data_IF_626545278959
#
_entry.id   IF_626545278959
#
_cell.length_a   1.000
_cell.length_b   1.000
_cell.length_c   1.000
_cell.angle_alpha   90.00
_cell.angle_beta   90.00
_cell.angle_gamma   90.00
#
_symmetry.space_group_name_H-M   'P 1'
#
loop_
_entity.id
_entity.type
_entity.pdbx_description
1 polymer ?
#
# COMPACT_ATOMS: atom_id res chain seq x y z
N UNK A 1 6.85 -15.17 -11.44
CA UNK A 1 6.79 -13.92 -11.70
C UNK A 1 5.41 -13.55 -11.96
N UNK A 2 5.08 -12.55 -10.30
CA UNK A 2 3.57 -12.18 -10.08
C UNK A 2 3.36 -11.09 -10.63
N UNK A 3 4.05 -10.05 -11.85
CA UNK A 3 3.59 -9.34 -12.05
C UNK A 3 3.69 -7.88 -11.55
N UNK A 4 4.75 -8.02 -10.55
CA UNK A 4 4.71 -6.55 -9.61
C UNK A 4 6.90 -6.33 -10.20
N UNK A 5 6.44 -5.33 -10.86
CA UNK A 5 7.51 -4.23 -11.25
C UNK A 5 7.84 -3.55 -9.28
N UNK A 6 9.53 -3.89 -9.21
CA UNK A 6 9.81 -3.15 -7.88
C UNK A 6 10.98 -2.60 -7.73
N UNK A 7 11.00 -1.04 -7.30
CA UNK A 7 12.06 -0.37 -7.37
C UNK A 7 12.69 0.34 -5.23
N UNK A 8 13.87 -0.10 -5.39
CA UNK A 8 14.65 0.43 -4.13
C UNK A 8 15.49 1.05 -4.58
N UNK A 9 15.30 2.90 -3.49
CA UNK A 9 16.00 3.72 -3.59
C UNK A 9 16.59 4.08 -2.45
N UNK A 10 17.82 4.30 -2.10
CA UNK A 10 18.83 4.76 -0.65
C UNK A 10 18.62 6.06 -0.52
N UNK A 11 17.70 6.36 -0.06
CA UNK A 11 17.45 7.88 0.13
C UNK A 11 18.16 8.47 1.08
N UNK A 12 18.77 7.97 2.34
CA UNK A 12 19.68 8.79 3.33
C UNK A 12 20.16 7.09 4.04
N UNK A 13 20.79 7.41 5.43
CA UNK A 13 20.99 6.75 6.33
C UNK A 13 19.83 5.74 6.99
N UNK A 14 19.73 4.69 6.88
CA UNK A 14 18.42 4.14 7.29
C UNK A 14 17.00 4.32 6.99
N UNK A 15 17.06 5.18 5.50
CA UNK A 15 15.94 5.37 5.14
C UNK A 15 15.86 5.22 3.48
N UNK A 16 14.68 4.32 3.09
CA UNK A 16 14.56 3.89 2.01
C UNK A 16 12.77 4.40 1.78
N UNK A 17 13.09 4.71 0.14
CA UNK A 17 12.08 4.87 -0.74
C UNK A 17 11.88 3.27 -1.62
N UNK A 18 10.35 2.50 -1.45
CA UNK A 18 10.32 1.45 -2.25
C UNK A 18 9.07 2.28 -3.12
N UNK A 19 9.55 1.84 -4.18
CA UNK A 19 8.12 2.10 -5.42
C UNK A 19 7.97 0.43 -6.25
N UNK A 20 6.84 -0.19 -5.72
CA UNK A 20 6.35 -1.09 -6.54
C UNK A 20 4.62 -0.72 -7.12
N UNK A 21 4.15 -1.63 -8.24
CA UNK A 21 3.33 -1.40 -9.21
C UNK A 21 3.16 -2.52 -9.42
N UNK A 22 2.15 -3.13 -9.71
CA UNK A 22 1.20 -4.40 -10.36
C UNK A 22 0.14 -4.24 -11.42
N UNK A 23 -0.31 -4.86 -12.46
CA UNK A 23 -1.35 -4.29 -13.68
C UNK A 23 -2.43 -5.08 -12.90
N UNK A 24 -3.97 -4.66 -12.51
CA UNK A 24 -4.89 -5.10 -12.07
C UNK A 24 -6.03 -5.94 -13.45
N UNK A 25 -5.49 -5.67 -14.36
CA UNK A 25 -6.48 -5.97 -15.57
C UNK A 25 -7.64 -4.52 -15.58
N UNK A 26 -8.27 -5.24 -15.68
CA UNK A 26 -9.78 -4.89 -16.33
C UNK A 26 -10.37 -4.53 -14.83
N UNK A 27 -9.74 -4.45 -13.85
CA UNK A 27 -10.54 -3.96 -12.38
C UNK A 27 -10.97 -2.84 -12.51
N UNK A 28 -12.11 -2.08 -12.48
CA UNK A 28 -12.82 -1.12 -12.46
C UNK A 28 -11.68 -0.29 -10.72
N UNK A 29 -11.15 0.88 -11.21
CA UNK A 29 -10.64 2.21 -10.18
C UNK A 29 -11.50 1.71 -8.74
N UNK A 30 -12.85 1.77 -9.16
CA UNK A 30 -13.66 1.74 -7.80
C UNK A 30 -14.01 0.74 -6.98
N UNK A 31 -13.57 -0.50 -7.75
CA UNK A 31 -13.82 -1.62 -6.96
C UNK A 31 -11.78 -1.50 -6.30
N UNK A 32 -11.01 -1.43 -6.75
CA UNK A 32 -9.61 -0.95 -5.99
C UNK A 32 -9.59 -0.25 -4.26
N UNK A 33 -9.85 0.91 -5.05
CA UNK A 33 -10.60 1.92 -4.27
C UNK A 33 -11.21 1.24 -3.31
N UNK A 34 -12.52 0.52 -3.13
CA UNK A 34 -13.15 0.22 -1.98
C UNK A 34 -12.50 -0.76 -1.41
N UNK A 35 -11.71 -2.15 -1.90
CA UNK A 35 -10.56 -2.68 -0.79
C UNK A 35 -9.87 -1.69 0.10
N UNK A 36 -9.24 -0.92 -0.70
CA UNK A 36 -8.27 -0.19 0.22
C UNK A 36 -8.73 0.94 1.29
N UNK A 37 -10.29 1.25 1.05
CA UNK A 37 -10.80 1.94 2.04
C UNK A 37 -11.61 0.91 2.85
N UNK A 38 -11.80 -0.28 2.66
CA UNK A 38 -12.59 -0.88 3.75
C UNK A 38 -11.21 -1.56 4.66
N UNK A 39 -10.76 -0.43 5.88
CA UNK A 39 -9.52 -0.14 6.28
C UNK A 39 -9.71 -1.10 7.30
N UNK A 40 -10.42 -1.53 7.88
CA UNK A 40 -10.95 -2.88 9.00
C UNK A 40 -10.63 -4.07 8.42
N UNK A 41 -11.58 -4.18 7.16
CA UNK A 41 -10.86 -5.49 6.56
C UNK A 41 -9.37 -6.02 5.64
N UNK A 42 -8.95 -4.44 6.11
CA UNK A 42 -7.39 -4.73 5.48
C UNK A 42 -6.51 -6.18 5.93
N UNK A 43 -6.95 -6.07 6.92
CA UNK A 43 -6.15 -7.38 8.27
C UNK A 43 -6.50 -8.31 7.73
N UNK A 44 -7.95 -8.73 7.17
CA UNK A 44 -8.09 -10.32 6.69
C UNK A 44 -7.39 -10.57 6.04
N UNK A 45 -6.49 -9.76 4.73
CA UNK A 45 -6.15 -10.37 3.67
C UNK A 45 -4.63 -10.21 3.57
N UNK A 46 -4.23 -8.59 4.27
CA UNK A 46 -2.89 -8.04 3.93
C UNK A 46 -1.87 -8.94 5.09
N UNK A 47 -0.96 -10.17 4.32
CA UNK A 47 -0.50 -10.71 4.89
C UNK A 47 1.10 -9.59 6.10
N UNK A 48 0.46 -9.75 7.54
CA UNK A 48 1.77 -9.17 8.59
C UNK A 48 0.93 -8.24 9.14
N UNK A 49 -0.17 -7.61 8.12
CA UNK A 49 -1.03 -6.92 9.16
C UNK A 49 -2.16 -7.36 10.72
N UNK A 50 -1.29 -7.41 11.51
CA UNK A 50 -1.85 -8.15 12.39
C UNK A 50 -3.28 -7.98 13.27
N UNK A 51 -3.88 -6.08 12.50
CA UNK A 51 -4.96 -5.69 13.50
C UNK A 51 -4.74 -4.19 11.92
N UNK A 52 -6.36 -3.71 11.79
CA UNK A 52 -6.31 -2.43 10.77
C UNK A 52 -7.66 -2.35 12.26
N UNK A 53 -7.64 -0.74 12.87
CA UNK A 53 -8.87 -0.31 13.24
C UNK A 53 -9.26 1.19 12.79
N UNK A 54 -10.11 1.22 12.55
CA UNK A 54 -10.15 3.08 12.18
C UNK A 54 -10.37 3.60 14.23
N UNK A 55 -9.65 5.14 14.45
CA UNK A 55 -9.74 5.10 15.40
C UNK A 55 -10.73 6.23 15.32
N UNK A 56 -10.98 7.07 14.33
CA UNK A 56 -11.79 8.65 13.15
C UNK A 56 -11.94 7.92 11.66
N UNK A 57 -13.23 8.69 11.58
CA UNK A 57 -13.77 8.67 10.16
C UNK A 57 -13.87 10.15 10.09
N UNK A 58 -13.18 10.46 9.01
CA UNK A 58 -13.07 11.99 8.20
C UNK A 58 -13.70 12.07 6.80
N UNK A 59 -14.40 13.07 6.45
CA UNK A 59 -15.05 13.40 5.03
C UNK A 59 -14.04 12.65 3.64
N UNK A 60 -12.56 13.13 4.26
CA UNK A 60 -11.48 12.98 2.95
C UNK A 60 -10.33 11.93 3.91
N UNK A 61 -10.87 10.92 4.94
CA UNK A 61 -9.75 9.87 5.13
C UNK A 61 -10.42 9.42 6.45
N UNK A 62 -9.70 8.74 7.32
CA UNK A 62 -9.16 8.27 8.57
C UNK A 62 -7.98 8.95 9.62
N UNK A 63 -8.46 8.06 10.59
CA UNK A 63 -7.46 7.87 11.40
C UNK A 63 -7.43 6.66 11.78
N UNK A 64 -5.81 5.72 11.80
CA UNK A 64 -5.90 4.08 12.25
C UNK A 64 -5.48 3.65 12.94
N UNK A 65 -5.48 2.68 13.45
CA UNK A 65 -4.71 2.07 14.60
C UNK A 65 -3.90 0.64 13.94
N UNK A 66 -2.68 0.73 13.35
CA UNK A 66 -2.53 -0.99 12.97
C UNK A 66 -1.33 -1.51 13.89
N UNK A 67 -1.18 -2.70 13.21
CA UNK A 67 -0.34 -3.36 14.37
C UNK A 67 0.47 -4.59 13.32
N UNK A 68 1.41 -4.10 12.56
CA UNK A 68 2.15 -5.27 12.36
C UNK A 68 2.94 -6.33 12.64
N UNK A 69 2.29 -7.42 12.17
CA UNK A 69 3.19 -8.76 12.93
C UNK A 69 4.11 -9.69 11.76
N UNK A 70 5.37 -9.52 12.39
CA UNK A 70 6.37 -10.77 11.02
C UNK A 70 7.18 -11.60 12.29
N UNK A 71 7.68 -12.61 12.03
CA UNK A 71 8.57 -13.74 11.70
C UNK A 71 10.21 -12.99 11.36
N UNK A 72 10.48 -12.44 12.24
CA UNK A 72 12.16 -12.48 11.85
C UNK A 72 13.31 -13.34 11.73
N UNK A 73 14.64 -13.25 11.24
CA UNK A 73 15.33 -14.55 11.22
C UNK A 73 15.62 -14.64 12.60
N UNK A 74 16.07 -16.38 12.60
CA UNK A 74 15.69 -17.10 14.21
C UNK A 74 14.83 -17.25 14.58
N UNK A 75 13.49 -16.50 14.47
CA UNK A 75 12.25 -17.29 14.99
C UNK A 75 11.86 -15.98 16.30
N UNK A 76 12.39 -14.89 15.97
CA UNK A 76 12.35 -13.82 16.34
C UNK A 76 11.17 -12.97 15.88
N UNK A 77 10.02 -12.45 17.06
CA UNK A 77 8.53 -12.10 16.69
C UNK A 77 8.67 -10.44 16.56
N UNK A 78 8.49 -9.67 15.27
CA UNK A 78 8.41 -8.29 15.26
C UNK A 78 7.14 -7.92 15.23
N UNK A 79 6.93 -7.07 15.79
CA UNK A 79 5.73 -6.69 16.17
C UNK A 79 5.57 -4.68 16.55
N UNK A 80 5.17 -4.51 15.61
CA UNK A 80 5.15 -2.56 14.90
C UNK A 80 3.69 -2.11 15.17
N UNK A 81 3.89 -1.53 15.64
CA UNK A 81 2.33 -0.59 15.96
C UNK A 81 2.72 1.10 15.47
N UNK A 82 1.41 1.19 14.84
CA UNK A 82 1.41 2.88 14.33
C UNK A 82 0.07 3.30 14.19
N UNK A 83 -0.17 4.40 14.82
CA UNK A 83 -1.16 5.53 14.14
C UNK A 83 -0.91 6.09 12.87
N UNK A 84 -1.92 5.57 11.92
CA UNK A 84 -2.02 6.45 10.75
C UNK A 84 -2.98 6.96 10.37
N UNK A 85 -2.23 8.31 9.96
CA UNK A 85 -2.97 9.36 8.86
C UNK A 85 -3.38 8.95 7.69
N UNK A 86 -4.51 9.23 7.31
CA UNK A 86 -5.05 8.38 5.90
C UNK A 86 -5.56 9.53 5.15
N UNK A 87 -5.40 10.08 3.91
CA UNK A 87 -5.90 11.10 3.39
C UNK A 87 -6.27 10.48 2.01
N UNK A 88 -7.76 10.55 1.69
CA UNK A 88 -8.37 10.12 0.62
C UNK A 88 -8.37 11.35 -0.10
N UNK A 89 -7.29 11.40 -1.30
CA UNK A 89 -7.32 12.49 -2.51
C UNK A 89 -8.57 12.04 -3.65
N UNK A 90 -9.11 13.37 -3.29
CA UNK A 90 -10.19 13.24 -5.16
C UNK A 90 -9.79 12.62 -5.95
N UNK A 91 -11.16 12.43 -7.11
CA UNK A 91 -10.59 11.31 -8.04
C UNK A 91 -10.23 12.53 -9.46
N UNK A 92 -9.13 12.37 -10.01
CA UNK A 92 -8.60 13.46 -10.96
C UNK A 92 -8.60 12.81 -12.41
N UNK A 93 -9.01 13.49 -13.06
CA UNK A 93 -9.41 13.45 -14.92
C UNK A 93 -7.68 13.44 -15.23
N UNK A 94 -7.63 12.50 -16.37
CA UNK A 94 -6.37 12.09 -16.90
C UNK A 94 -6.94 12.17 -18.59
N UNK A 95 -5.71 12.99 -19.04
CA UNK A 95 -6.13 12.87 -20.86
C UNK A 95 -7.33 11.44 -21.51
N UNK A 96 -6.26 10.11 -20.91
CA UNK A 96 -6.89 8.97 -21.45
C UNK A 96 -7.15 8.08 -20.26
N UNK A 97 -8.05 8.81 -18.83
CA UNK A 97 -8.02 8.00 -18.05
C UNK A 97 -8.55 9.11 -16.56
N UNK A 98 -8.57 8.05 -15.39
CA UNK A 98 -8.26 8.43 -14.61
C UNK A 98 -7.27 7.76 -13.40
N UNK A 99 -7.13 8.97 -12.34
CA UNK A 99 -6.39 8.61 -11.01
C UNK A 99 -7.19 8.82 -9.45
N UNK A 100 -6.56 8.19 -8.66
CA UNK A 100 -6.99 8.49 -7.62
C UNK A 100 -5.94 7.79 -6.70
N UNK A 101 -5.66 8.79 -5.24
CA UNK A 101 -4.45 8.47 -4.52
C UNK A 101 -5.57 8.46 -3.26
N UNK A 102 -4.60 7.38 -2.14
CA UNK A 102 -4.70 7.46 -0.78
C UNK A 102 -3.65 7.68 -0.35
N UNK A 103 -3.21 8.80 0.27
CA UNK A 103 -2.11 9.42 1.07
C UNK A 103 -1.88 8.80 2.75
N UNK A 104 -0.41 8.00 3.18
CA UNK A 104 -0.87 7.81 4.63
C UNK A 104 0.90 8.21 4.95
N UNK A 105 0.25 8.69 6.29
CA UNK A 105 1.98 9.05 6.93
C UNK A 105 1.59 8.91 8.44
N UNK A 106 2.38 7.94 9.59
CA UNK A 106 2.35 7.18 10.62
C UNK A 106 2.68 8.84 11.63
N UNK A 107 1.67 9.08 11.93
CA UNK A 107 1.77 10.50 13.08
C UNK A 107 2.50 9.69 14.39
N UNK A 108 2.48 8.87 15.06
CA UNK A 108 2.57 8.27 16.18
C UNK A 108 3.32 6.46 16.19
N UNK A 109 3.79 5.83 16.16
CA UNK A 109 5.06 4.43 16.22
C UNK A 109 6.33 4.20 16.24
N UNK A 110 6.04 2.88 15.42
CA UNK A 110 7.54 2.38 16.18
C UNK A 110 8.58 2.34 15.07
N UNK A 111 8.61 3.42 14.02
CA UNK A 111 9.03 3.86 12.56
C UNK A 111 9.71 5.72 13.14
N UNK A 112 10.75 6.01 12.64
CA UNK A 112 11.43 7.01 12.72
C UNK A 112 10.18 7.86 11.54
N UNK A 113 9.76 7.43 10.19
CA UNK A 113 9.34 7.63 9.12
C UNK A 113 8.69 6.54 8.74
N UNK A 114 7.37 6.44 8.42
CA UNK A 114 6.56 5.80 7.68
C UNK A 114 5.61 6.15 6.68
N UNK A 115 5.52 6.55 5.53
CA UNK A 115 4.55 7.41 4.98
C UNK A 115 4.36 7.18 3.42
N UNK A 116 3.68 7.10 2.45
CA UNK A 116 3.48 6.61 1.63
C UNK A 116 2.36 7.11 0.91
N UNK A 117 1.87 6.56 -0.68
CA UNK A 117 1.04 6.59 -1.24
C UNK A 117 0.21 5.90 -2.09
N UNK A 118 -1.02 4.70 -1.84
CA UNK A 118 -1.66 4.24 -2.97
C UNK A 118 -2.07 4.69 -4.06
N UNK A 119 -1.45 4.69 -4.97
CA UNK A 119 -2.28 5.10 -6.71
C UNK A 119 -2.67 3.81 -7.19
N UNK A 120 -4.09 4.59 -7.42
CA UNK A 120 -4.88 3.70 -8.61
C UNK A 120 -4.90 4.21 -10.26
N UNK A 121 -4.39 4.05 -11.46
CA UNK A 121 -4.71 4.59 -12.47
C UNK A 121 -5.34 3.56 -13.64
N UNK A 122 -6.48 4.10 -13.72
CA UNK A 122 -7.31 3.37 -14.79
C UNK A 122 -7.03 4.12 -16.24
N UNK A 123 -6.46 3.64 -17.28
CA UNK A 123 -6.61 3.97 -18.70
C UNK A 123 -7.25 3.59 -19.55
N UNK A 124 -7.94 4.41 -20.41
CA UNK A 124 -8.55 4.11 -21.34
C UNK A 124 -7.95 3.96 -22.85
N UNK A 125 -8.19 2.28 -23.45
CA UNK A 125 -7.57 2.17 -24.67
C UNK A 125 -8.24 2.12 -25.74
N UNK A 126 -8.26 2.24 -26.73
CA UNK A 126 -9.05 2.78 -27.97
C UNK A 126 -10.03 3.19 -28.21
N UNK A 127 -10.03 3.91 -29.36
CA UNK A 127 -11.69 4.88 -29.49
C UNK A 127 -12.90 4.07 -29.79
N UNK A 128 -13.20 2.94 -30.11
CA UNK A 128 -14.28 2.30 -30.44
C UNK A 128 -14.41 0.94 -29.98
N UNK A 129 -13.55 0.09 -29.61
CA UNK A 129 -13.50 -0.72 -28.30
C UNK A 129 -12.94 -0.59 -27.29
N UNK A 130 -13.05 0.54 -25.94
CA UNK A 130 -12.64 0.99 -25.32
C UNK A 130 -12.55 -0.04 -24.26
N UNK A 131 -11.43 -0.62 -23.96
CA UNK A 131 -10.87 -1.30 -23.01
C UNK A 131 -10.30 -0.78 -21.59
N UNK A 132 -10.45 -1.21 -20.64
CA UNK A 132 -10.22 -0.26 -19.70
C UNK A 132 -8.85 -0.91 -19.07
N UNK A 133 -7.60 -0.64 -18.59
CA UNK A 133 -6.17 -1.53 -18.09
C UNK A 133 -5.98 -0.18 -16.52
N UNK A 134 -6.32 -1.31 -15.47
CA UNK A 134 -6.04 -0.76 -14.42
C UNK A 134 -4.74 -0.99 -13.51
N UNK A 135 -4.14 -0.21 -13.03
CA UNK A 135 -2.96 -0.18 -12.49
C UNK A 135 -2.80 0.14 -10.99
N UNK A 136 -1.96 -0.31 -10.15
CA UNK A 136 -2.17 -0.15 -8.91
C UNK A 136 -0.82 -0.03 -8.20
N UNK A 137 -0.54 1.43 -7.87
CA UNK A 137 1.01 1.65 -7.16
C UNK A 137 1.44 1.71 -6.10
N UNK A 138 2.34 1.39 -5.08
CA UNK A 138 2.95 1.56 -3.87
C UNK A 138 3.50 2.14 -3.64
N UNK A 139 3.78 3.47 -3.57
CA UNK A 139 4.90 4.06 -2.55
C UNK A 139 5.38 4.24 -1.59
N UNK A 140 6.40 3.92 -0.77
CA UNK A 140 6.35 3.68 0.46
C UNK A 140 7.77 4.36 1.15
N UNK A 141 8.21 5.90 1.62
CA UNK A 141 9.30 6.09 2.88
C UNK A 141 9.20 5.64 4.11
N UNK A 142 10.37 4.54 4.19
CA UNK A 142 10.18 4.05 5.87
C UNK A 142 11.90 4.31 6.54
N UNK A 143 11.77 4.61 7.61
CA UNK A 143 13.32 4.97 8.34
C UNK A 143 12.48 4.22 9.70
N UNK A 144 13.29 2.53 10.16
CA UNK A 144 13.01 2.35 11.32
C UNK A 144 13.74 2.61 12.46
N UNK A 145 13.36 3.01 13.96
CA UNK A 145 14.63 3.69 14.53
C UNK A 145 15.55 2.65 14.80
N UNK A 146 16.51 3.10 15.16
CA UNK A 146 17.95 3.16 15.13
C UNK A 146 18.82 1.98 15.27
N UNK A 147 17.93 1.65 16.00
CA UNK A 147 18.25 -0.08 17.14
C UNK A 147 17.97 -1.20 15.74
N UNK A 148 17.46 -0.76 14.78
CA UNK A 148 16.94 -1.76 13.97
C UNK A 148 17.50 -1.56 12.20
N UNK A 149 18.55 -2.18 11.89
CA UNK A 149 19.72 -2.18 10.69
C UNK A 149 18.62 -2.25 9.46
N UNK A 150 17.65 -1.26 9.00
CA UNK A 150 17.18 -1.41 7.66
C UNK A 150 17.48 -2.23 6.55
N UNK A 151 18.26 -2.89 6.51
CA UNK A 151 18.91 -3.55 5.62
C UNK A 151 18.59 -5.05 5.87
N UNK A 152 18.65 -5.47 7.09
CA UNK A 152 17.75 -6.42 7.57
C UNK A 152 16.15 -6.91 7.00
N UNK A 153 15.85 -5.40 6.50
CA UNK A 153 14.22 -5.58 6.41
C UNK A 153 14.00 -5.44 5.12
N UNK A 154 15.27 -4.82 4.18
CA UNK A 154 14.76 -4.70 2.83
C UNK A 154 14.71 -5.85 1.82
N UNK A 155 15.04 -7.41 2.34
CA UNK A 155 14.64 -8.56 1.37
C UNK A 155 13.15 -8.80 1.71
N UNK A 156 12.68 -8.15 2.96
CA UNK A 156 11.46 -8.96 3.86
C UNK A 156 10.32 -7.41 2.91
N UNK A 157 10.91 -6.39 3.33
CA UNK A 157 10.32 -5.10 2.42
C UNK A 157 9.66 -5.51 1.30
N UNK A 158 10.86 -6.24 0.23
CA UNK A 158 10.61 -6.01 -1.08
C UNK A 158 8.97 -7.06 -1.36
N UNK A 159 9.28 -8.42 -0.12
CA UNK A 159 8.33 -9.27 -0.51
C UNK A 159 7.00 -9.06 -0.06
N UNK A 160 6.93 -8.60 1.22
CA UNK A 160 5.76 -7.59 1.58
C UNK A 160 4.79 -6.65 0.88
N UNK A 161 6.11 -5.88 0.49
CA UNK A 161 5.16 -4.53 -0.97
C UNK A 161 4.71 -5.29 -1.95
N UNK A 162 5.27 -6.25 -2.25
CA UNK A 162 4.97 -7.12 -3.69
C UNK A 162 3.47 -7.92 -3.38
N UNK A 163 3.93 -8.58 -2.06
CA UNK A 163 2.45 -9.40 -1.72
C UNK A 163 1.40 -8.12 -1.40
N UNK A 164 1.60 -7.30 -0.86
CA UNK A 164 0.55 -6.76 -0.59
C UNK A 164 -0.32 -6.00 -2.16
N UNK A 165 0.88 -5.66 -2.68
CA UNK A 165 0.01 -5.24 -4.09
C UNK A 165 -1.19 -6.35 -4.68
N UNK A 166 -0.36 -7.75 -4.63
CA UNK A 166 -1.03 -8.94 -5.29
C UNK A 166 -2.54 -9.08 -4.18
N UNK A 167 -2.44 -9.08 -2.63
CA UNK A 167 -3.22 -9.88 -2.10
C UNK A 167 -4.79 -8.53 -2.27
N UNK A 168 -4.03 -7.28 -2.73
CA UNK A 168 -5.41 -6.04 -2.75
C UNK A 168 -5.88 -6.72 -4.82
N UNK A 169 -5.13 -6.98 -5.29
CA UNK A 169 -5.79 -7.13 -6.83
C UNK A 169 -6.42 -8.60 -6.86
N UNK A 170 -5.71 -10.11 -5.63
CA UNK A 170 -6.72 -11.02 -5.25
C UNK A 170 -8.27 -10.86 -4.68
N UNK A 171 -8.10 -9.95 -4.07
CA UNK A 171 -9.10 -9.16 -3.31
C UNK A 171 -10.42 -8.81 -3.87
N UNK A 172 -9.98 -7.70 -4.77
CA UNK A 172 -10.78 -7.05 -5.65
C UNK A 172 -10.99 -8.06 -6.53
N UNK A 173 -10.13 -9.35 -7.60
CA UNK A 173 -10.89 -9.88 -7.96
C UNK A 173 -12.06 -10.62 -7.78
N UNK A 174 -12.39 -11.29 -6.25
CA UNK A 174 -13.00 -11.99 -5.50
C UNK A 174 -14.24 -10.83 -4.87
N UNK A 175 -14.39 -10.18 -5.58
CA UNK A 175 -15.35 -8.89 -5.26
C UNK A 175 -15.92 -8.31 -6.82
N UNK A 176 -15.56 -8.68 -7.75
CA UNK A 176 -16.11 -8.59 -8.93
C UNK A 176 -16.90 -9.52 -9.61
#
# INVERSE_FOLDING_TARGET
>A
DDGVTLSIEKVAKNKRRISASISMGCIPLETVWGVLTDYEGLADFIPGLASSKVLERRENGAQLLQIGEQELALGVKFRAKGVIEVTELPLELLDNGCRRDIGFDMVEGDFNLFRGIWRIEQILHGVEDATTQTSLTYILEVQPKIWIPVALLEGRLQKEVSNNLICVRDRALLIL
#
